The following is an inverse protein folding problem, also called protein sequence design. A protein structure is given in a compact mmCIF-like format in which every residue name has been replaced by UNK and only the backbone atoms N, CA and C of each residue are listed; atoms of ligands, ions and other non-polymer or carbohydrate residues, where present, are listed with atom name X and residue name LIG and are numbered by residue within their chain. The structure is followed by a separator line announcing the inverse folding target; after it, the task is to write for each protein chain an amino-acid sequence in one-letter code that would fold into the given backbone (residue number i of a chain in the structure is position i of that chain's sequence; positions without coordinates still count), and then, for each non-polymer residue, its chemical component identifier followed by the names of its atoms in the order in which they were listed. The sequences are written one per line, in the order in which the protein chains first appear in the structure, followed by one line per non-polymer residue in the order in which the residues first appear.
data_IF_158626745662
#
_entry.id   IF_158626745662
#
_cell.length_a   1.000
_cell.length_b   1.000
_cell.length_c   1.000
_cell.angle_alpha   90.00
_cell.angle_beta   90.00
_cell.angle_gamma   90.00
#
_symmetry.space_group_name_H-M   'P 1'
#
loop_
_entity.id
_entity.type
_entity.pdbx_description
1 polymer ?
#
# COMPACT_ATOMS: atom_id res chain seq x y z
N UNK A 1 18.39 56.09 -16.22
CA UNK A 1 18.34 54.59 -16.15
C UNK A 1 17.53 54.05 -15.40
N UNK A 2 15.96 53.55 -15.42
CA UNK A 2 15.14 53.20 -14.65
C UNK A 2 13.97 52.98 -14.60
N UNK A 3 13.53 52.17 -16.17
CA UNK A 3 12.41 51.54 -16.88
C UNK A 3 12.51 50.45 -17.79
N UNK A 4 14.18 49.71 -17.37
CA UNK A 4 14.25 48.55 -18.12
C UNK A 4 14.29 46.98 -17.27
N UNK A 5 14.61 47.48 -15.94
CA UNK A 5 14.44 46.33 -15.08
C UNK A 5 13.02 45.82 -15.01
N UNK A 6 11.98 46.61 -15.23
CA UNK A 6 10.86 46.44 -14.45
C UNK A 6 9.87 44.61 -15.20
N UNK A 7 10.41 44.40 -16.50
CA UNK A 7 10.33 43.68 -17.22
C UNK A 7 10.43 41.87 -17.14
N UNK A 8 12.11 42.63 -17.01
CA UNK A 8 12.33 41.25 -16.10
C UNK A 8 11.97 40.38 -15.27
N UNK A 9 11.42 41.05 -13.56
CA UNK A 9 11.21 40.81 -12.81
C UNK A 9 9.67 40.28 -12.76
N UNK A 10 8.73 40.71 -13.84
CA UNK A 10 7.78 40.18 -13.72
C UNK A 10 7.59 39.02 -14.77
N UNK A 11 8.56 38.74 -15.23
CA UNK A 11 8.72 37.52 -15.75
C UNK A 11 9.61 36.11 -15.27
N UNK A 12 10.14 36.59 -14.36
CA UNK A 12 11.39 35.81 -13.24
C UNK A 12 10.00 35.57 -12.24
N UNK A 13 8.81 36.50 -12.16
CA UNK A 13 8.16 35.89 -10.67
C UNK A 13 6.28 35.34 -11.65
N UNK A 14 6.41 35.17 -12.95
CA UNK A 14 5.72 34.81 -13.69
C UNK A 14 6.29 33.04 -13.77
N UNK A 15 7.27 33.00 -13.95
CA UNK A 15 8.41 31.28 -14.07
C UNK A 15 8.02 30.95 -13.32
N UNK A 16 8.70 31.55 -11.66
CA UNK A 16 8.29 31.18 -10.37
C UNK A 16 6.78 30.69 -9.86
N UNK A 17 5.65 31.43 -10.08
CA UNK A 17 4.58 31.06 -10.36
C UNK A 17 3.77 29.20 -11.44
N UNK A 18 4.42 29.42 -12.15
CA UNK A 18 4.49 28.23 -13.05
C UNK A 18 4.81 27.06 -12.11
N UNK A 19 5.99 27.10 -11.88
CA UNK A 19 7.14 26.19 -11.55
C UNK A 19 6.17 25.73 -9.93
N UNK A 20 5.63 26.70 -9.21
CA UNK A 20 5.12 26.23 -7.74
C UNK A 20 3.86 25.82 -8.31
N UNK A 21 3.14 26.03 -9.07
CA UNK A 21 1.56 25.43 -9.37
C UNK A 21 1.97 23.50 -9.88
N UNK A 22 3.26 23.69 -10.99
CA UNK A 22 3.49 22.02 -10.85
C UNK A 22 4.01 21.30 -10.25
N UNK A 23 5.04 22.03 -9.41
CA UNK A 23 5.22 21.17 -7.94
C UNK A 23 3.80 20.73 -7.41
N UNK A 24 3.11 21.61 -6.99
CA UNK A 24 1.74 21.31 -6.22
C UNK A 24 0.65 20.43 -7.01
N UNK A 25 0.79 20.28 -8.56
CA UNK A 25 0.32 19.47 -9.04
C UNK A 25 1.00 17.53 -8.66
N UNK A 26 2.17 17.99 -8.58
CA UNK A 26 2.96 16.48 -8.80
C UNK A 26 2.73 15.78 -7.53
N UNK A 27 3.01 17.10 -5.69
CA UNK A 27 2.64 16.33 -4.96
C UNK A 27 1.42 16.39 -4.67
N UNK A 28 0.32 16.92 -5.19
CA UNK A 28 -1.35 16.03 -5.04
C UNK A 28 -1.85 14.99 -5.82
N UNK A 29 -0.78 14.70 -7.05
CA UNK A 29 -0.53 13.14 -7.83
C UNK A 29 -0.13 12.53 -6.61
N UNK A 30 1.08 12.41 -6.04
CA UNK A 30 1.47 11.81 -5.44
C UNK A 30 0.98 11.48 -4.13
N UNK A 31 0.68 12.44 -3.42
CA UNK A 31 -0.73 12.22 -2.18
C UNK A 31 -1.45 11.26 -2.73
N UNK A 32 -2.24 11.28 -3.80
CA UNK A 32 -3.56 10.45 -4.20
C UNK A 32 -3.01 9.14 -5.02
N UNK A 33 -1.54 8.82 -5.23
CA UNK A 33 -1.57 7.47 -5.40
C UNK A 33 -1.12 6.97 -3.69
N UNK A 34 -0.94 7.84 -3.11
CA UNK A 34 -0.37 6.93 -1.80
C UNK A 34 -1.75 6.44 -0.60
N UNK A 35 -3.18 7.59 -0.92
CA UNK A 35 -3.87 7.12 -0.65
C UNK A 35 -4.68 5.65 -0.56
N UNK A 36 -4.13 5.11 -1.30
CA UNK A 36 -4.80 3.62 -1.52
C UNK A 36 -4.07 2.33 -1.11
N UNK A 37 -2.58 3.06 -0.38
CA UNK A 37 -1.50 2.11 -0.05
C UNK A 37 -2.32 2.17 1.46
N UNK A 38 -2.09 3.67 2.01
CA UNK A 38 -2.29 4.41 3.18
C UNK A 38 -3.73 3.20 3.92
N UNK A 39 -4.67 3.76 3.07
CA UNK A 39 -5.76 2.83 3.20
C UNK A 39 -5.72 1.55 3.48
N UNK A 40 -5.08 0.74 2.87
CA UNK A 40 -5.10 -1.04 2.84
C UNK A 40 -3.66 -0.89 4.13
N UNK A 41 -2.89 -0.17 4.82
CA UNK A 41 -2.08 0.13 5.91
C UNK A 41 -3.30 0.01 7.10
N UNK A 42 -4.00 1.18 7.21
CA UNK A 42 -5.30 1.22 8.01
C UNK A 42 -6.36 -0.30 8.01
N UNK A 43 -6.32 -0.48 7.31
CA UNK A 43 -7.21 -1.87 7.10
C UNK A 43 -6.44 -3.12 7.47
N UNK A 44 -5.48 -2.88 7.43
CA UNK A 44 -4.79 -4.35 8.28
C UNK A 44 -4.04 -4.27 9.45
N UNK A 45 -3.81 -3.11 10.08
CA UNK A 45 -3.74 -2.43 11.21
C UNK A 45 -5.28 -2.68 12.32
N UNK A 46 -5.77 -2.26 11.57
CA UNK A 46 -7.40 -2.28 12.32
C UNK A 46 -8.08 -3.94 12.34
N UNK A 47 -7.44 -4.69 11.33
CA UNK A 47 -7.80 -6.58 11.44
C UNK A 47 -7.46 -6.99 12.45
N UNK A 48 -5.87 -6.42 12.61
CA UNK A 48 -5.04 -6.88 13.79
C UNK A 48 -5.46 -6.49 15.17
N UNK A 49 -5.90 -5.11 15.29
CA UNK A 49 -6.32 -4.71 16.51
C UNK A 49 -8.00 -5.13 16.89
N UNK A 50 -8.51 -5.41 16.26
CA UNK A 50 -9.63 -6.29 16.45
C UNK A 50 -9.75 -7.41 16.34
N UNK A 51 -8.47 -8.42 16.22
CA UNK A 51 -8.39 -9.80 17.00
C UNK A 51 -8.63 -9.24 18.46
N UNK A 52 -9.75 -10.36 19.05
CA UNK A 52 -9.29 -10.33 20.49
C UNK A 52 -8.57 -11.07 21.36
N UNK A 53 -7.65 -11.72 20.72
CA UNK A 53 -6.80 -13.50 20.72
C UNK A 53 -5.57 -12.72 20.61
N UNK A 54 -4.86 -12.45 22.16
CA UNK A 54 -3.33 -12.28 22.42
C UNK A 54 -2.60 -13.81 21.04
N UNK A 55 -1.87 -13.21 20.13
CA UNK A 55 -1.48 -14.71 19.43
C UNK A 55 -0.35 -15.53 19.63
N UNK A 56 -0.62 -15.70 21.36
CA UNK A 56 0.20 -16.70 22.12
C UNK A 56 -0.22 -18.38 21.56
N UNK A 57 -1.48 -18.50 20.89
CA UNK A 57 -1.42 -19.89 20.10
C UNK A 57 -2.12 -20.28 18.61
N UNK A 58 -1.89 -21.05 18.00
CA UNK A 58 -2.68 -21.45 16.56
C UNK A 58 -3.71 -20.67 16.51
N UNK A 59 -4.13 -19.44 15.30
CA UNK A 59 -5.46 -19.06 15.32
C UNK A 59 -6.03 -19.41 13.87
N UNK A 60 -7.10 -20.65 14.31
CA UNK A 60 -7.65 -21.64 13.06
C UNK A 60 -8.37 -20.84 11.83
N UNK A 61 -8.98 -19.67 12.65
CA UNK A 61 -9.24 -18.74 11.62
C UNK A 61 -8.66 -17.76 10.89
N UNK A 62 -7.58 -17.22 11.46
CA UNK A 62 -6.45 -16.78 10.59
C UNK A 62 -5.69 -17.42 9.70
N UNK A 63 -5.64 -18.74 9.69
CA UNK A 63 -4.92 -19.68 9.10
C UNK A 63 -5.46 -20.23 8.06
N UNK A 64 -6.37 -20.27 8.24
CA UNK A 64 -7.95 -20.65 7.31
C UNK A 64 -7.75 -19.32 6.28
N UNK A 65 -7.89 -18.10 6.68
CA UNK A 65 -7.80 -17.47 5.35
C UNK A 65 -6.78 -16.86 4.60
N UNK A 66 -5.30 -17.79 5.07
CA UNK A 66 -4.02 -17.88 4.88
C UNK A 66 -3.78 -18.76 3.56
N UNK A 67 -4.95 -20.08 3.43
CA UNK A 67 -5.08 -21.04 2.52
C UNK A 67 -5.37 -20.45 1.55
N UNK A 68 -5.21 -20.73 0.18
CA UNK A 68 -5.93 -21.08 -1.00
C UNK A 68 -6.68 -22.13 -1.04
N UNK A 69 -6.33 -23.13 -1.51
CA UNK A 69 -7.11 -24.53 -1.48
C UNK A 69 -6.54 -25.71 -0.36
N UNK A 70 -6.28 -26.78 -0.38
CA UNK A 70 -6.63 -28.05 -0.09
C UNK A 70 -6.59 -29.17 -0.59
N UNK A 71 -5.85 -29.82 -1.15
CA UNK A 71 -5.86 -30.98 -2.53
C UNK A 71 -5.61 -32.53 -1.47
N UNK A 72 -6.23 -33.25 -1.22
CA UNK A 72 -6.46 -34.01 -0.73
C UNK A 72 -6.25 -35.36 -1.66
N UNK A 73 -5.45 -36.66 -1.47
CA UNK A 73 -4.63 -37.70 -2.30
C UNK A 73 -4.75 -38.26 -0.89
N UNK A 74 -4.52 -39.67 -1.45
CA UNK A 74 -4.79 -41.38 -0.63
C UNK A 74 -3.33 -41.30 0.38
N UNK A 75 -2.77 -40.75 0.54
CA UNK A 75 -1.33 -40.80 1.29
C UNK A 75 -0.93 -39.41 1.34
N UNK A 76 -1.24 -38.58 1.55
CA UNK A 76 -0.94 -36.74 1.30
C UNK A 76 -2.39 -35.87 1.37
N UNK A 77 -1.89 -35.11 2.21
CA UNK A 77 -2.33 -33.67 1.91
C UNK A 77 -1.45 -32.77 1.29
N UNK A 78 -2.07 -31.68 0.32
CA UNK A 78 -1.19 -30.55 -0.16
C UNK A 78 -2.27 -29.08 0.21
N UNK A 79 -1.00 -28.20 1.36
CA UNK A 79 -1.95 -27.13 1.07
C UNK A 79 -1.26 -25.80 0.12
N UNK A 80 -1.99 -25.49 -0.36
CA UNK A 80 -1.25 -24.30 -0.78
C UNK A 80 -1.55 -23.06 -0.14
N UNK A 81 -1.10 -21.92 0.36
CA UNK A 81 -1.14 -20.37 0.61
C UNK A 81 -1.27 -19.56 -0.32
N UNK A 82 -2.24 -18.61 -0.13
CA UNK A 82 -2.31 -17.38 -0.79
C UNK A 82 -1.09 -16.64 -1.28
N UNK A 83 0.03 -16.87 -0.34
CA UNK A 83 1.52 -16.30 -0.75
C UNK A 83 2.35 -17.40 -2.34
N UNK A 84 1.31 -18.64 -2.46
CA UNK A 84 2.27 -19.81 -3.45
C UNK A 84 2.97 -20.47 -2.84
N UNK A 85 3.03 -20.89 -1.66
CA UNK A 85 3.56 -21.44 -0.69
C UNK A 85 2.77 -22.69 -0.42
N UNK A 86 3.36 -23.80 -0.86
CA UNK A 86 2.84 -25.35 -0.74
C UNK A 86 3.62 -26.06 -0.12
N UNK A 87 2.71 -27.14 1.12
CA UNK A 87 3.27 -27.65 1.93
C UNK A 87 2.60 -29.13 1.90
N UNK A 88 3.38 -30.01 1.59
CA UNK A 88 3.11 -31.57 2.01
C UNK A 88 2.70 -32.05 3.08
N UNK A 89 1.73 -32.77 3.79
CA UNK A 89 1.55 -33.34 4.46
C UNK A 89 1.38 -34.81 4.20
N UNK A 90 2.45 -35.85 4.84
CA UNK A 90 2.40 -37.03 4.98
C UNK A 90 1.04 -37.54 5.74
N UNK A 91 0.36 -38.87 5.41
CA UNK A 91 -0.73 -39.33 6.54
C UNK A 91 0.09 -39.99 7.76
#
# INVERSE_FOLDING_TARGET
MRLANSKEDYNDIADEIYRLREERHKALAEEAGKKGSKQRLEDMEKFINEQSILLEEYDQQLVRRLIEKITVYDDKLTIEFKSGIEIDIEK
#
